data_IF_162541262301
#
_entry.id   IF_162541262301
#
_cell.length_a   1.000
_cell.length_b   1.000
_cell.length_c   1.000
_cell.angle_alpha   90.00
_cell.angle_beta   90.00
_cell.angle_gamma   90.00
#
_symmetry.space_group_name_H-M   'P 1'
#
loop_
_entity.id
_entity.type
_entity.pdbx_description
1 polymer ?
#
# COMPACT_ATOMS: atom_id res chain seq x y z
N UNK A 1 -12.76 -18.13 -12.80
CA UNK A 1 -11.91 -18.78 -11.91
C UNK A 1 -11.01 -17.41 -11.11
N UNK A 2 -11.34 -17.27 -9.97
CA UNK A 2 -9.84 -17.43 -8.98
C UNK A 2 -9.07 -15.83 -8.98
N UNK A 3 -9.30 -15.10 -9.77
CA UNK A 3 -8.53 -13.56 -9.98
C UNK A 3 -7.72 -13.37 -8.37
N UNK A 4 -8.17 -13.45 -7.33
CA UNK A 4 -7.85 -13.26 -6.29
C UNK A 4 -6.22 -14.08 -5.39
N UNK A 5 -6.51 -15.20 -6.23
CA UNK A 5 -5.31 -15.72 -5.84
C UNK A 5 -3.84 -16.01 -6.59
N UNK A 6 -3.88 -14.46 -7.31
CA UNK A 6 -2.47 -14.17 -8.14
C UNK A 6 -2.04 -12.50 -7.28
N UNK A 7 -2.42 -12.48 -6.50
CA UNK A 7 -2.31 -11.32 -5.83
C UNK A 7 -0.97 -11.36 -4.60
N UNK A 8 0.10 -11.03 -5.15
CA UNK A 8 1.39 -11.09 -4.21
C UNK A 8 1.73 -9.78 -3.70
N UNK A 9 2.42 -9.66 -2.39
CA UNK A 9 3.19 -8.32 -2.11
C UNK A 9 4.27 -8.83 -2.43
N UNK A 10 5.84 -8.24 -2.71
CA UNK A 10 6.90 -8.73 -2.87
C UNK A 10 7.89 -7.65 -2.79
N UNK A 11 8.93 -7.86 -2.54
CA UNK A 11 10.30 -6.70 -2.46
C UNK A 11 9.60 -5.74 -1.10
N UNK A 12 9.46 -5.90 -0.39
CA UNK A 12 9.26 -5.30 0.99
C UNK A 12 10.38 -5.18 1.37
N UNK A 13 10.81 -3.56 1.25
CA UNK A 13 11.90 -3.31 1.55
C UNK A 13 11.66 -1.47 2.63
N UNK A 14 12.61 -1.30 3.69
CA UNK A 14 12.61 -0.41 4.73
C UNK A 14 13.94 0.66 4.30
N UNK A 15 13.69 1.87 3.82
CA UNK A 15 14.96 2.68 3.58
C UNK A 15 14.54 3.92 4.62
N UNK A 16 15.42 4.47 5.49
CA UNK A 16 15.18 5.90 5.42
C UNK A 16 13.66 6.10 6.04
N UNK A 17 12.94 5.23 6.07
CA UNK A 17 11.45 6.07 6.84
C UNK A 17 10.41 5.45 5.33
N UNK A 18 11.25 5.07 4.37
CA UNK A 18 10.14 4.19 3.15
C UNK A 18 10.24 3.27 3.39
N UNK A 19 8.79 3.03 3.09
CA UNK A 19 8.19 1.32 2.96
C UNK A 19 7.75 0.96 1.41
N UNK A 20 8.85 0.56 0.51
CA UNK A 20 8.50 0.22 -0.81
C UNK A 20 8.48 -1.65 -0.87
N UNK A 21 7.23 -1.66 -1.32
CA UNK A 21 7.11 -3.09 -2.12
C UNK A 21 6.40 -3.25 -2.97
N UNK A 22 6.59 -4.53 -3.78
CA UNK A 22 6.04 -4.63 -5.08
C UNK A 22 5.14 -5.07 -4.91
N UNK A 23 3.09 -4.59 -5.62
CA UNK A 23 2.21 -4.89 -5.15
C UNK A 23 2.07 -5.88 -6.57
N UNK A 24 1.87 -7.30 -7.02
CA UNK A 24 1.10 -7.90 -8.51
C UNK A 24 -0.09 -7.88 -8.22
N UNK A 25 -1.29 -7.65 -9.10
CA UNK A 25 -2.54 -8.26 -8.91
C UNK A 25 -2.75 -9.00 -10.32
N UNK A 26 -3.97 -9.98 -9.68
CA UNK A 26 -4.25 -10.75 -10.81
C UNK A 26 -5.26 -10.09 -11.56
N UNK A 27 -5.29 -10.27 -13.31
CA UNK A 27 -6.14 -9.69 -14.07
C UNK A 27 -7.71 -10.49 -13.75
N UNK A 28 -8.79 -9.38 -13.03
CA UNK A 28 -9.98 -9.54 -12.82
C UNK A 28 -10.17 -9.56 -11.58
N UNK A 29 -9.32 -8.85 -10.65
CA UNK A 29 -9.54 -8.71 -9.35
C UNK A 29 -9.50 -6.62 -9.11
N UNK A 30 -10.75 -6.56 -9.89
CA UNK A 30 -11.42 -5.51 -9.76
C UNK A 30 -11.87 -4.70 -8.29
N UNK A 31 -11.44 -3.61 -7.49
CA UNK A 31 -12.03 -3.57 -6.32
C UNK A 31 -10.99 -3.92 -5.20
N UNK A 32 -9.50 -4.59 -5.34
CA UNK A 32 -8.88 -4.50 -4.62
C UNK A 32 -8.43 -3.29 -3.74
N UNK A 33 -8.76 -2.72 -2.48
CA UNK A 33 -7.88 -2.11 -1.44
C UNK A 33 -7.09 -2.30 -0.65
N UNK A 34 -5.57 -1.98 -1.07
CA UNK A 34 -4.79 -2.13 0.07
C UNK A 34 -4.82 -1.23 1.32
N UNK A 35 -4.70 -1.70 2.55
CA UNK A 35 -4.66 -1.27 3.77
C UNK A 35 -3.54 -0.71 4.08
N UNK A 36 -2.83 -0.19 4.43
CA UNK A 36 -1.38 0.28 4.99
C UNK A 36 -1.53 0.85 5.94
N UNK A 37 -0.94 0.27 7.35
CA UNK A 37 -0.99 1.03 8.98
C UNK A 37 -0.54 2.51 8.17
N UNK A 38 -1.03 3.57 8.53
CA UNK A 38 -0.40 4.60 8.67
C UNK A 38 0.50 4.85 9.99
N UNK A 39 0.45 4.48 10.90
CA UNK A 39 1.56 4.24 11.74
C UNK A 39 2.57 3.10 11.73
N UNK A 40 3.39 3.34 11.26
CA UNK A 40 4.85 2.83 10.78
C UNK A 40 5.78 2.56 12.20
N UNK A 41 6.65 1.81 12.49
CA UNK A 41 8.05 1.77 13.25
C UNK A 41 8.14 3.39 13.52
N UNK A 42 8.67 3.86 12.79
CA UNK A 42 9.61 5.52 12.92
C UNK A 42 8.79 6.65 12.33
N UNK A 43 7.35 6.33 12.37
CA UNK A 43 6.74 7.45 12.26
C UNK A 43 4.74 7.34 11.63
N UNK A 44 4.57 8.63 10.85
CA UNK A 44 2.94 8.29 10.51
C UNK A 44 3.36 8.24 8.85
N UNK A 45 2.98 7.28 7.84
CA UNK A 45 2.26 7.67 6.49
C UNK A 45 2.02 8.96 5.80
N UNK A 46 2.67 9.62 5.60
CA UNK A 46 2.93 10.78 5.07
C UNK A 46 2.53 11.19 3.37
N UNK A 47 2.83 10.14 2.56
CA UNK A 47 3.15 10.04 1.19
C UNK A 47 2.88 8.97 0.82
N UNK A 48 2.32 8.20 -0.24
CA UNK A 48 2.36 7.13 -1.40
C UNK A 48 2.23 7.29 -2.27
N UNK A 49 3.00 6.69 -3.06
CA UNK A 49 3.06 6.47 -4.61
C UNK A 49 3.74 5.04 -5.64
N UNK A 50 2.40 4.89 -6.11
CA UNK A 50 2.34 3.46 -6.57
C UNK A 50 2.52 3.29 -8.03
N UNK A 51 3.70 2.69 -9.08
CA UNK A 51 3.46 2.29 -10.24
C UNK A 51 3.83 3.55 -10.64
N UNK A 52 5.02 4.73 -9.84
CA UNK A 52 5.51 6.40 -10.79
C UNK A 52 4.67 7.37 -10.52
N UNK A 53 3.22 6.98 -10.09
CA UNK A 53 2.67 8.11 -9.85
C UNK A 53 2.39 8.00 -8.01
N UNK A 54 2.02 9.34 -7.96
CA UNK A 54 1.07 9.69 -6.43
C UNK A 54 0.31 9.26 -6.36
N UNK A 55 -0.13 8.72 -5.08
CA UNK A 55 -1.73 7.89 -5.11
C UNK A 55 -2.35 8.75 -3.67
N UNK A 56 -3.31 9.29 -3.81
CA UNK A 56 -4.34 9.27 -2.60
C UNK A 56 -4.71 8.20 -1.84
N UNK A 57 -4.57 8.20 -1.01
CA UNK A 57 -5.15 7.37 0.12
C UNK A 57 -5.92 7.86 1.19
N UNK A 58 -7.28 7.45 1.93
CA UNK A 58 -8.12 7.66 2.73
C UNK A 58 -7.63 7.09 4.15
N UNK A 59 -6.58 8.21 4.86
CA UNK A 59 -6.76 7.78 6.31
C UNK A 59 -8.30 7.08 7.24
N UNK A 60 -8.50 5.84 7.38
CA UNK A 60 -9.35 5.35 8.40
C UNK A 60 -8.76 5.12 9.50
N UNK A 61 -9.59 5.56 10.70
CA UNK A 61 -9.32 5.01 12.01
C UNK A 61 -10.19 3.62 12.30
N UNK A 62 -9.52 2.27 12.52
CA UNK A 62 -10.37 1.00 12.61
C UNK A 62 -9.69 0.58 14.36
N UNK A 63 -10.51 1.01 15.13
CA UNK A 63 -10.25 0.34 16.91
C UNK A 63 -9.31 0.98 17.43
N UNK A 64 -9.07 2.44 16.57
CA UNK A 64 -7.77 3.17 17.38
C UNK A 64 -6.94 3.10 16.83
N UNK A 65 -6.40 2.41 15.49
CA UNK A 65 -5.03 2.35 14.35
C UNK A 65 -5.79 3.05 13.14
N UNK A 66 -4.45 3.85 12.87
CA UNK A 66 -4.92 4.50 11.75
C UNK A 66 -4.21 3.90 10.68
N UNK A 67 -5.50 3.56 9.48
CA UNK A 67 -5.05 2.70 8.30
C UNK A 67 -5.06 3.85 6.66
N UNK A 68 -4.24 3.80 5.91
CA UNK A 68 -4.30 4.05 4.88
C UNK A 68 -4.93 3.54 3.91
N UNK A 69 -6.05 3.70 3.59
CA UNK A 69 -6.70 2.80 2.11
C UNK A 69 -6.54 3.57 0.73
N UNK A 70 -6.47 2.68 -0.05
CA UNK A 70 -5.77 3.20 -1.37
C UNK A 70 -6.56 1.87 -2.34
N UNK A 71 -6.53 2.33 -3.38
CA UNK A 71 -6.52 1.30 -4.83
C UNK A 71 -5.45 0.90 -5.07
N UNK A 72 -5.89 -0.55 -4.85
CA UNK A 72 -4.51 -1.44 -5.23
C UNK A 72 -4.12 -1.59 -6.63
N UNK A 73 -2.74 -0.99 -6.89
CA UNK A 73 -2.10 -0.71 -7.84
C UNK A 73 -0.92 -2.00 -8.17
N UNK A 74 -1.29 -2.45 -9.66
CA UNK A 74 0.29 -3.65 -10.37
C UNK A 74 1.42 -2.54 -10.20
N UNK A 75 2.44 -3.05 -9.41
CA UNK A 75 3.58 -2.28 -9.49
C UNK A 75 4.56 -1.85 -8.26
N UNK A 76 5.48 -1.51 -8.27
CA UNK A 76 5.98 -0.58 -6.95
C UNK A 76 5.40 0.58 -6.35
N UNK A 77 5.43 0.34 -4.99
CA UNK A 77 4.73 0.94 -4.14
C UNK A 77 5.65 1.91 -3.23
N UNK A 78 6.01 3.02 -3.18
CA UNK A 78 6.75 3.73 -1.93
C UNK A 78 5.87 4.39 -0.87
N UNK A 79 5.82 4.17 0.43
CA UNK A 79 5.31 4.72 1.50
C UNK A 79 6.37 5.20 1.84
N UNK A 80 6.48 6.83 2.22
CA UNK A 80 7.02 7.67 2.99
C UNK A 80 6.52 7.77 4.27
N UNK A 81 7.53 7.74 5.58
CA UNK A 81 6.92 7.93 6.78
C UNK A 81 7.56 8.97 7.47
N UNK A 82 7.30 9.55 7.96
CA UNK A 82 7.47 10.96 8.93
C UNK A 82 7.41 11.08 10.57
#
# INVERSE_FOLDING_TARGET
MGGRNSSTIRGMDWDAGVFTFTTTIGTGARGLQTMLPTRGPTGTLSALTCGGSPKAFTVQTIKGVDYAMFDAVNGTCRGTYS
#
